data_IF_313865746601
#
_entry.id   IF_313865746601
#
_cell.length_a   1.000
_cell.length_b   1.000
_cell.length_c   1.000
_cell.angle_alpha   90.00
_cell.angle_beta   90.00
_cell.angle_gamma   90.00
#
_symmetry.space_group_name_H-M   'P 1'
#
loop_
_entity.id
_entity.type
_entity.pdbx_description
1 polymer ?
#
# COMPACT_ATOMS: atom_id res chain seq x y z
N UNK A 1 38.86 -8.04 -31.17
CA UNK A 1 38.90 -8.93 -29.90
C UNK A 1 38.98 -8.03 -28.27
N UNK A 2 38.47 -8.66 -27.00
CA UNK A 2 38.27 -7.75 -25.94
C UNK A 2 37.16 -6.99 -25.77
N UNK A 3 35.79 -7.98 -26.03
CA UNK A 3 34.86 -7.50 -25.16
C UNK A 3 35.03 -8.10 -23.64
N UNK A 4 35.57 -7.87 -22.58
CA UNK A 4 35.33 -8.45 -21.43
C UNK A 4 34.01 -8.35 -20.83
N UNK A 5 33.14 -8.93 -20.64
CA UNK A 5 32.29 -9.03 -19.54
C UNK A 5 32.08 -8.00 -18.35
N UNK A 6 31.63 -7.09 -18.73
CA UNK A 6 30.58 -6.70 -17.44
C UNK A 6 29.61 -7.23 -16.77
N UNK A 7 29.75 -8.39 -16.41
CA UNK A 7 29.31 -9.41 -15.08
C UNK A 7 28.08 -8.50 -14.60
N UNK A 8 27.02 -8.14 -14.84
CA UNK A 8 25.34 -7.09 -13.96
C UNK A 8 25.29 -8.86 -13.72
N UNK A 9 25.20 -8.08 -12.18
CA UNK A 9 24.83 -9.69 -11.47
C UNK A 9 22.86 -8.61 -11.77
N UNK A 10 22.52 -9.21 -12.16
CA UNK A 10 21.11 -9.35 -12.66
C UNK A 10 21.15 -9.56 -10.91
N UNK A 11 20.23 -8.91 -10.31
CA UNK A 11 19.38 -9.33 -8.91
C UNK A 11 17.90 -9.88 -9.31
N UNK A 12 18.36 -11.10 -8.92
CA UNK A 12 17.67 -12.66 -9.53
C UNK A 12 16.00 -11.94 -8.77
N UNK A 13 15.23 -11.58 -9.84
CA UNK A 13 13.87 -11.39 -9.44
C UNK A 13 13.39 -12.64 -8.87
N UNK A 14 12.69 -12.21 -7.77
CA UNK A 14 12.44 -13.25 -6.59
C UNK A 14 11.39 -14.65 -7.48
N UNK A 15 11.74 -15.88 -6.93
CA UNK A 15 10.73 -16.73 -7.54
C UNK A 15 8.97 -16.96 -7.24
N UNK A 16 8.08 -17.07 -7.83
CA UNK A 16 6.91 -17.46 -7.26
C UNK A 16 6.24 -17.13 -6.12
N UNK A 17 7.31 -18.49 -5.00
CA UNK A 17 7.10 -19.03 -4.32
C UNK A 17 7.92 -17.47 -2.91
N UNK A 18 9.13 -16.77 -3.29
CA UNK A 18 9.01 -15.52 -2.68
C UNK A 18 8.19 -14.83 -2.71
N UNK A 19 7.97 -14.54 -3.97
CA UNK A 19 6.69 -13.47 -4.22
C UNK A 19 5.77 -13.59 -2.99
N UNK A 20 5.26 -14.98 -3.18
CA UNK A 20 3.59 -15.29 -1.75
C UNK A 20 4.29 -14.77 -0.58
N UNK A 21 5.30 -15.28 -0.74
CA UNK A 21 5.97 -14.73 0.80
C UNK A 21 6.12 -13.09 1.03
N UNK A 22 6.52 -12.59 0.49
CA UNK A 22 6.76 -10.94 0.13
C UNK A 22 4.98 -10.48 -0.05
N UNK A 23 3.87 -11.24 0.00
CA UNK A 23 2.71 -11.00 0.00
C UNK A 23 2.26 -10.97 1.50
N UNK A 24 2.43 -12.47 1.76
CA UNK A 24 2.40 -12.53 3.05
C UNK A 24 2.43 -11.52 4.23
N UNK A 25 4.36 -11.22 4.15
CA UNK A 25 4.78 -10.27 5.09
C UNK A 25 4.38 -8.97 4.94
N UNK A 26 3.77 -8.48 3.74
CA UNK A 26 3.06 -6.91 3.43
C UNK A 26 1.88 -7.27 4.24
N UNK A 27 0.88 -8.46 4.30
CA UNK A 27 -0.05 -8.75 5.12
C UNK A 27 -0.13 -8.29 6.86
N UNK A 28 0.51 -9.40 7.05
CA UNK A 28 1.49 -9.19 8.19
C UNK A 28 1.29 -7.91 9.02
N UNK A 29 2.03 -6.90 8.07
CA UNK A 29 2.87 -5.89 8.16
C UNK A 29 1.49 -4.57 8.31
N UNK A 30 0.81 -4.78 7.44
CA UNK A 30 -0.33 -4.21 6.83
C UNK A 30 -1.81 -4.29 8.17
N UNK A 31 -1.70 -5.76 8.91
CA UNK A 31 -2.36 -6.12 9.75
C UNK A 31 -1.98 -5.15 11.23
N UNK A 32 -0.67 -5.64 11.67
CA UNK A 32 -0.37 -4.50 12.65
C UNK A 32 -0.37 -3.04 12.71
N UNK A 33 0.10 -2.40 11.55
CA UNK A 33 -0.55 -1.07 11.33
C UNK A 33 -2.08 -0.99 11.69
N UNK A 34 -2.73 -1.41 11.27
CA UNK A 34 -4.61 -0.97 11.55
C UNK A 34 -4.90 -1.85 13.30
N UNK A 35 -4.59 -2.90 14.19
CA UNK A 35 -4.40 -2.78 15.16
C UNK A 35 -3.80 -2.39 15.69
N UNK A 36 -2.76 -1.25 15.55
CA UNK A 36 -2.05 -0.70 16.18
C UNK A 36 -2.96 0.84 16.26
N UNK A 37 -3.50 1.13 15.24
CA UNK A 37 -4.09 2.24 14.75
C UNK A 37 -5.76 2.02 15.98
N UNK A 38 -6.40 0.84 15.85
CA UNK A 38 -7.66 0.04 16.59
C UNK A 38 -7.07 0.88 17.45
N UNK A 39 -5.84 1.02 18.77
CA UNK A 39 -5.48 1.24 19.81
C UNK A 39 -5.66 2.55 20.41
N UNK A 40 -4.96 3.12 18.89
CA UNK A 40 -4.74 4.76 18.63
C UNK A 40 -6.45 5.64 18.86
N UNK A 41 -6.93 4.71 18.50
CA UNK A 41 -8.47 5.11 18.28
C UNK A 41 -9.62 5.36 19.25
N UNK A 42 -9.08 3.65 19.97
CA UNK A 42 -9.83 3.48 21.36
C UNK A 42 -9.30 4.64 22.21
N UNK A 43 -8.05 5.11 22.47
CA UNK A 43 -7.67 5.88 23.32
C UNK A 43 -7.72 7.19 22.84
N UNK A 44 -8.34 7.52 21.77
CA UNK A 44 -8.53 9.13 21.47
C UNK A 44 -7.23 9.65 21.13
N UNK A 45 -5.66 9.27 20.62
CA UNK A 45 -4.86 9.71 20.49
C UNK A 45 -5.10 10.65 19.03
N UNK A 46 -3.99 11.87 19.34
CA UNK A 46 -3.65 12.79 18.14
C UNK A 46 -3.80 11.88 16.67
N UNK A 47 -4.61 11.94 16.11
CA UNK A 47 -4.04 11.67 14.65
C UNK A 47 -3.23 11.87 13.72
N UNK A 48 -2.56 13.22 14.07
CA UNK A 48 -1.99 13.88 12.78
C UNK A 48 -0.51 13.94 13.90
N UNK A 49 -0.65 13.68 14.89
CA UNK A 49 1.01 13.17 15.87
C UNK A 49 1.22 12.22 15.73
N UNK A 50 0.18 10.85 15.79
CA UNK A 50 0.63 9.69 15.36
C UNK A 50 0.99 9.39 13.91
N UNK A 51 0.62 9.93 13.07
CA UNK A 51 0.61 9.74 11.57
C UNK A 51 2.28 10.19 11.35
N UNK A 52 2.53 11.55 11.85
CA UNK A 52 3.66 12.21 11.44
C UNK A 52 5.15 11.36 12.52
N UNK A 53 4.47 10.65 13.34
CA UNK A 53 5.57 9.92 13.77
C UNK A 53 6.01 8.68 13.10
N UNK A 54 4.64 8.32 12.52
CA UNK A 54 4.85 6.88 11.64
C UNK A 54 5.54 7.22 9.88
N UNK A 55 4.98 8.25 9.66
CA UNK A 55 5.68 8.82 8.22
C UNK A 55 7.61 9.12 8.86
N UNK A 56 7.94 9.58 10.17
CA UNK A 56 9.24 10.03 10.42
C UNK A 56 10.08 8.71 10.40
N UNK A 57 9.29 7.54 11.15
CA UNK A 57 10.09 6.37 11.27
C UNK A 57 10.27 5.43 9.83
N UNK A 58 9.05 5.35 9.10
CA UNK A 58 9.14 5.20 7.76
C UNK A 58 10.11 5.63 6.58
N UNK A 59 10.09 7.61 7.19
CA UNK A 59 11.33 7.84 6.33
C UNK A 59 13.04 7.70 6.55
N UNK A 60 12.69 7.50 7.72
CA UNK A 60 14.59 7.09 8.69
C UNK A 60 14.64 5.71 8.24
N UNK A 61 14.09 4.55 8.16
CA UNK A 61 14.20 3.41 7.43
C UNK A 61 14.43 3.00 6.35
N UNK A 62 13.49 3.81 5.50
CA UNK A 62 14.50 4.06 4.11
C UNK A 62 15.61 4.63 3.76
N UNK A 63 15.86 5.70 4.75
CA UNK A 63 17.01 6.31 4.67
C UNK A 63 18.24 5.38 5.16
N UNK A 64 18.37 4.95 6.32
CA UNK A 64 19.11 3.38 6.27
C UNK A 64 19.61 2.23 5.25
N UNK A 65 18.60 2.28 4.63
CA UNK A 65 18.76 0.97 3.54
C UNK A 65 19.27 2.02 2.25
N UNK A 66 18.82 3.37 2.38
CA UNK A 66 19.72 3.99 1.10
C UNK A 66 21.37 3.97 1.56
N UNK A 67 21.36 4.38 2.65
CA UNK A 67 22.78 4.90 3.34
C UNK A 67 23.27 3.73 3.26
N UNK A 68 22.90 2.71 3.72
CA UNK A 68 23.68 0.76 3.63
C UNK A 68 24.12 0.53 1.98
N UNK A 69 23.26 1.22 1.23
CA UNK A 69 23.33 0.72 -0.37
C UNK A 69 24.01 1.50 -0.98
N UNK A 70 25.15 2.86 -0.32
CA UNK A 70 25.95 3.73 -1.25
C UNK A 70 25.00 4.77 -2.40
N UNK A 71 23.51 4.32 -2.26
CA UNK A 71 22.97 4.54 -3.60
C UNK A 71 22.87 6.52 -3.20
N UNK A 72 23.12 7.35 -2.14
CA UNK A 72 23.46 8.94 -2.21
C UNK A 72 24.58 9.25 -2.99
N UNK A 73 25.64 8.20 -2.95
CA UNK A 73 26.57 9.15 -3.98
C UNK A 73 26.43 8.98 -5.63
N UNK A 74 25.38 8.09 -5.53
CA UNK A 74 24.66 8.24 -6.93
C UNK A 74 23.90 8.89 -7.68
N UNK A 75 23.41 9.97 -6.60
CA UNK A 75 22.12 10.87 -6.76
C UNK A 75 22.68 11.89 -7.68
N UNK A 76 23.66 12.16 -7.78
CA UNK A 76 24.21 13.79 -9.21
C UNK A 76 24.08 13.56 -10.34
N UNK A 77 24.09 12.66 -11.38
CA UNK A 77 23.94 12.53 -12.71
C UNK A 77 22.50 11.80 -12.61
N UNK A 78 21.67 11.74 -12.02
CA UNK A 78 20.64 10.79 -12.21
C UNK A 78 19.46 11.83 -13.05
N UNK A 79 19.07 12.89 -13.08
CA UNK A 79 18.02 13.81 -13.88
C UNK A 79 18.46 13.38 -15.19
N UNK A 80 19.44 13.80 -15.67
CA UNK A 80 19.88 13.98 -16.91
C UNK A 80 19.95 12.08 -18.16
N UNK A 81 20.34 11.27 -17.35
CA UNK A 81 20.15 10.10 -17.27
C UNK A 81 18.75 9.61 -17.46
N UNK A 82 17.78 10.24 -16.36
CA UNK A 82 16.23 9.81 -16.26
C UNK A 82 15.72 10.36 -17.71
N UNK A 83 16.00 11.63 -18.57
CA UNK A 83 15.40 12.20 -19.13
C UNK A 83 15.72 11.35 -20.61
N UNK A 84 17.22 11.21 -20.41
CA UNK A 84 17.37 10.23 -21.78
C UNK A 84 17.05 8.95 -21.83
N UNK A 85 16.45 8.02 -20.90
CA UNK A 85 15.68 6.99 -20.83
C UNK A 85 14.43 6.94 -20.48
N UNK A 86 13.72 8.01 -20.63
CA UNK A 86 11.75 7.99 -21.00
C UNK A 86 11.82 8.11 -22.00
N UNK A 87 11.88 8.25 -22.90
CA UNK A 87 11.43 7.43 -24.22
C UNK A 87 11.38 6.27 -24.39
N UNK A 88 12.46 5.49 -24.29
CA UNK A 88 12.27 3.73 -23.85
C UNK A 88 11.50 3.36 -23.09
N UNK A 89 11.56 4.14 -21.71
CA UNK A 89 10.54 3.42 -20.65
C UNK A 89 9.57 3.63 -20.87
N UNK A 90 8.73 4.57 -21.61
CA UNK A 90 7.16 4.36 -21.71
C UNK A 90 7.48 3.62 -23.02
N UNK A 91 8.17 3.20 -23.81
CA UNK A 91 7.66 2.11 -24.75
C UNK A 91 8.04 0.67 -24.79
N UNK A 92 7.96 0.26 -22.72
CA UNK A 92 7.92 -0.34 -22.35
C UNK A 92 9.08 -1.36 -22.18
N UNK A 93 10.03 -0.24 -21.77
CA UNK A 93 12.16 -1.15 -21.87
C UNK A 93 12.26 -0.62 -19.92
N UNK A 94 11.36 -0.08 -19.56
CA UNK A 94 11.93 0.14 -17.89
C UNK A 94 13.28 1.03 -17.70
N UNK A 95 13.44 1.63 -16.66
CA UNK A 95 14.79 2.40 -16.50
C UNK A 95 15.77 1.42 -15.78
N UNK A 96 17.00 2.16 -16.49
CA UNK A 96 18.04 1.29 -15.97
C UNK A 96 18.45 2.16 -14.40
N UNK A 97 19.99 1.59 -13.69
CA UNK A 97 19.93 2.01 -11.92
C UNK A 97 19.81 3.11 -11.73
N UNK A 98 20.33 4.37 -12.67
CA UNK A 98 20.86 5.44 -12.46
C UNK A 98 19.23 6.15 -13.21
N UNK A 99 18.55 5.83 -14.21
CA UNK A 99 17.66 6.37 -14.77
C UNK A 99 15.93 6.36 -13.95
N UNK A 100 16.49 5.07 -12.86
CA UNK A 100 15.30 4.76 -12.15
C UNK A 100 15.47 5.44 -10.48
N UNK A 101 16.89 6.05 -10.45
CA UNK A 101 16.40 7.25 -9.38
C UNK A 101 16.04 8.49 -9.58
N UNK A 102 15.57 8.84 -11.03
CA UNK A 102 15.12 10.14 -11.25
C UNK A 102 13.22 9.92 -11.49
N UNK A 103 12.96 7.96 -11.79
CA UNK A 103 11.90 7.90 -11.77
C UNK A 103 11.72 7.83 -10.37
N UNK A 104 12.58 6.96 -9.40
CA UNK A 104 11.85 6.94 -7.86
C UNK A 104 11.25 8.33 -7.67
N UNK A 105 11.53 9.74 -8.12
CA UNK A 105 11.22 10.93 -7.67
C UNK A 105 9.98 11.21 -8.37
N UNK A 106 10.01 10.81 -9.56
CA UNK A 106 8.70 10.79 -10.29
C UNK A 106 7.58 10.76 -10.06
N UNK A 107 7.90 9.84 -9.13
CA UNK A 107 6.77 8.60 -8.93
C UNK A 107 6.00 8.71 -7.69
N UNK A 108 7.49 8.69 -6.65
CA UNK A 108 7.42 8.78 -5.20
C UNK A 108 6.84 10.28 -4.47
N UNK A 109 7.16 11.61 -5.26
CA UNK A 109 6.58 12.57 -4.76
C UNK A 109 4.95 12.95 -4.82
N UNK A 110 4.73 12.82 -5.95
CA UNK A 110 3.13 12.72 -5.96
C UNK A 110 2.46 11.50 -5.32
N UNK A 111 2.77 10.39 -5.53
CA UNK A 111 2.45 9.31 -4.39
C UNK A 111 2.42 9.48 -2.70
N UNK A 112 3.08 10.55 -2.41
CA UNK A 112 3.35 10.76 -1.00
C UNK A 112 2.56 11.59 -0.84
N UNK A 113 2.23 12.30 -1.66
CA UNK A 113 1.18 13.58 -1.48
C UNK A 113 -0.28 12.97 -1.40
N UNK A 114 -0.59 11.39 -2.29
CA UNK A 114 -2.03 10.56 -1.91
C UNK A 114 -1.80 9.76 -0.86
N UNK A 115 -0.52 9.33 -0.20
CA UNK A 115 -0.44 8.55 0.89
C UNK A 115 -1.22 9.59 2.20
N UNK A 116 -0.55 10.71 2.17
CA UNK A 116 -1.38 11.85 2.78
C UNK A 116 -2.89 12.21 3.07
N UNK A 117 -3.05 12.34 1.22
CA UNK A 117 -4.73 12.49 0.91
C UNK A 117 -5.89 11.88 1.44
N UNK A 118 -5.28 10.51 1.22
CA UNK A 118 -6.12 9.27 1.74
C UNK A 118 -6.28 8.61 3.11
N UNK A 119 -5.20 8.95 3.84
CA UNK A 119 -5.20 9.53 5.25
C UNK A 119 -6.29 10.72 5.98
N UNK A 120 -6.43 11.38 5.23
CA UNK A 120 -7.12 12.95 5.22
C UNK A 120 -8.69 12.49 4.98
N UNK A 121 -8.90 11.97 3.74
CA UNK A 121 -10.02 11.82 3.40
C UNK A 121 -10.86 10.57 4.62
N UNK A 122 -9.97 9.80 5.06
CA UNK A 122 -10.22 8.11 5.59
C UNK A 122 -10.80 9.34 7.00
N UNK A 123 -9.78 10.10 7.74
CA UNK A 123 -10.60 10.57 8.86
C UNK A 123 -11.88 11.37 8.24
N UNK A 124 -12.04 12.21 7.36
CA UNK A 124 -13.38 13.47 7.15
C UNK A 124 -14.29 11.86 6.79
N UNK A 125 -14.22 10.48 6.14
CA UNK A 125 -15.24 9.58 5.70
C UNK A 125 -15.90 9.17 7.12
N UNK A 126 -15.35 8.59 8.17
CA UNK A 126 -15.07 8.31 9.03
C UNK A 126 -16.36 9.26 9.69
N UNK A 127 -15.66 10.80 9.93
CA UNK A 127 -16.72 11.74 10.62
C UNK A 127 -18.17 11.69 9.68
N UNK A 128 -18.19 11.86 8.50
CA UNK A 128 -19.33 12.20 7.65
C UNK A 128 -20.10 10.90 7.61
N UNK A 129 -19.56 9.87 7.30
CA UNK A 129 -20.18 8.88 6.90
C UNK A 129 -20.48 7.41 7.59
N UNK A 130 -19.58 7.53 8.67
CA UNK A 130 -19.15 6.83 9.89
C UNK A 130 -18.13 5.82 9.35
N UNK A 131 -17.48 5.04 10.46
CA UNK A 131 -16.10 4.09 10.03
C UNK A 131 -16.57 2.91 9.25
N UNK A 132 -17.49 2.14 9.43
CA UNK A 132 -18.39 1.35 8.25
C UNK A 132 -17.83 1.44 6.71
N UNK A 133 -18.65 2.67 6.50
CA UNK A 133 -18.42 2.58 4.86
C UNK A 133 -17.34 3.59 4.39
N UNK A 134 -16.62 4.49 5.29
CA UNK A 134 -15.13 5.25 5.12
C UNK A 134 -14.24 3.83 5.01
N UNK A 135 -14.15 2.69 5.90
CA UNK A 135 -13.40 1.51 5.82
C UNK A 135 -13.64 0.62 4.39
N UNK A 136 -14.69 0.66 4.35
CA UNK A 136 -15.33 -0.29 3.06
C UNK A 136 -14.23 0.21 1.70
N UNK A 137 -15.12 1.97 1.48
CA UNK A 137 -14.36 3.24 0.29
C UNK A 137 -12.67 2.59 0.53
N UNK A 138 -12.01 2.90 1.74
CA UNK A 138 -10.63 2.42 1.53
C UNK A 138 -10.17 1.35 0.96
N UNK A 139 -10.70 0.22 1.35
CA UNK A 139 -10.72 -1.15 0.99
C UNK A 139 -10.68 -1.19 -0.23
N UNK A 140 -11.87 -1.05 -1.03
CA UNK A 140 -12.77 -1.05 -2.16
C UNK A 140 -11.68 -0.09 -3.05
N UNK A 141 -10.66 0.86 -2.90
CA UNK A 141 -9.45 1.85 -3.69
C UNK A 141 -8.98 0.60 -4.32
N UNK A 142 -8.67 -0.86 -3.96
CA UNK A 142 -7.67 -1.50 -4.72
C UNK A 142 -8.45 -1.93 -6.11
N UNK A 143 -9.56 -1.50 -6.36
CA UNK A 143 -9.95 -1.47 -7.40
C UNK A 143 -9.31 -0.80 -8.38
N UNK A 144 -8.49 0.78 -8.34
CA UNK A 144 -7.84 1.52 -8.81
C UNK A 144 -6.56 0.81 -9.55
N UNK A 145 -5.64 0.66 -8.65
CA UNK A 145 -4.30 -0.38 -9.42
C UNK A 145 -5.05 -1.96 -9.95
N UNK A 146 -6.06 -2.54 -9.88
CA UNK A 146 -6.17 -3.60 -10.44
C UNK A 146 -7.40 -3.02 -12.24
N UNK A 147 -8.49 -2.45 -11.87
CA UNK A 147 -8.59 -1.63 -13.36
C UNK A 147 -7.49 -0.29 -14.05
N UNK A 148 -6.51 -0.10 -13.55
CA UNK A 148 -5.42 0.06 -14.08
C UNK A 148 -4.22 -0.46 -14.85
N UNK A 149 -4.14 -1.73 -14.14
CA UNK A 149 -2.97 -2.68 -14.80
C UNK A 149 -3.66 -3.21 -15.59
N UNK A 150 -4.82 -3.90 -15.57
CA UNK A 150 -5.71 -3.90 -16.56
C UNK A 150 -5.81 -3.39 -17.87
N UNK A 151 -5.78 -2.05 -17.97
CA UNK A 151 -6.30 -1.02 -18.91
C UNK A 151 -4.47 -0.53 -19.24
N UNK A 152 -3.93 -0.40 -18.69
CA UNK A 152 -2.24 -0.39 -19.24
C UNK A 152 -1.50 -1.47 -19.92
N UNK A 153 -1.64 -2.14 -19.04
CA UNK A 153 -0.67 -3.35 -18.88
C UNK A 153 -1.21 -4.57 -19.58
N UNK A 154 -2.46 -4.47 -19.66
CA UNK A 154 -2.98 -5.96 -20.25
C UNK A 154 -2.73 -7.07 -19.37
N UNK A 155 -2.77 -6.81 -18.14
CA UNK A 155 -2.84 -7.63 -17.67
C UNK A 155 -4.09 -8.80 -16.79
N UNK A 156 -4.52 -9.17 -17.80
CA UNK A 156 -6.34 -9.56 -17.67
C UNK A 156 -5.90 -10.74 -17.04
N UNK A 157 -6.71 -11.22 -15.72
CA UNK A 157 -6.80 -12.17 -15.08
C UNK A 157 -7.57 -13.40 -15.76
N UNK A 158 -7.26 -14.55 -15.56
CA UNK A 158 -8.25 -15.94 -15.77
C UNK A 158 -9.21 -15.79 -15.44
N UNK A 159 -10.13 -16.70 -15.78
CA UNK A 159 -10.93 -17.17 -15.88
C UNK A 159 -11.51 -17.91 -14.25
N UNK A 160 -10.40 -18.15 -13.64
CA UNK A 160 -10.70 -18.74 -12.20
C UNK A 160 -10.09 -17.91 -11.54
N UNK A 161 -9.25 -17.21 -11.70
CA UNK A 161 -8.71 -16.04 -11.05
C UNK A 161 -9.98 -14.92 -10.77
N UNK A 162 -10.71 -14.82 -12.10
CA UNK A 162 -12.22 -13.43 -11.72
C UNK A 162 -12.61 -14.08 -10.86
N UNK A 163 -12.95 -15.49 -10.60
CA UNK A 163 -13.68 -16.00 -9.67
C UNK A 163 -13.20 -15.74 -8.40
N UNK A 164 -12.04 -15.79 -7.94
CA UNK A 164 -11.23 -15.52 -6.84
C UNK A 164 -11.42 -14.17 -6.70
N UNK A 165 -11.33 -13.34 -7.30
CA UNK A 165 -11.59 -11.94 -7.37
C UNK A 165 -13.23 -11.30 -6.67
N UNK A 166 -14.27 -11.97 -7.02
CA UNK A 166 -15.08 -11.92 -6.98
C UNK A 166 -15.39 -12.06 -5.37
N UNK A 167 -15.05 -13.05 -5.18
CA UNK A 167 -15.17 -13.62 -4.17
C UNK A 167 -14.21 -12.83 -2.76
N UNK A 168 -13.19 -12.19 -3.11
CA UNK A 168 -12.15 -11.30 -2.54
C UNK A 168 -12.59 -10.15 -2.04
N UNK A 169 -13.95 -9.54 -3.26
CA UNK A 169 -14.04 -7.97 -3.04
C UNK A 169 -15.71 -8.43 -2.60
N UNK A 170 -16.17 -9.38 -2.72
CA UNK A 170 -17.65 -9.94 -2.00
C UNK A 170 -17.12 -9.99 -0.52
N UNK A 171 -15.94 -10.14 0.01
CA UNK A 171 -15.61 -10.61 1.25
C UNK A 171 -15.39 -9.15 1.88
N UNK A 172 -14.81 -8.50 1.53
CA UNK A 172 -14.64 -7.33 1.74
C UNK A 172 -15.67 -6.14 2.09
N UNK A 173 -16.63 -6.22 1.21
CA UNK A 173 -17.99 -5.70 1.10
C UNK A 173 -18.84 -6.34 2.36
N UNK A 174 -19.01 -7.70 2.28
CA UNK A 174 -19.47 -8.20 3.19
C UNK A 174 -19.21 -7.56 5.12
N UNK A 175 -17.75 -8.03 5.07
CA UNK A 175 -16.78 -7.87 6.51
C UNK A 175 -17.34 -6.10 7.07
N UNK A 176 -17.64 -5.12 6.06
CA UNK A 176 -17.46 -4.00 6.06
C UNK A 176 -18.63 -3.16 6.49
N UNK A 177 -19.69 -3.57 5.00
CA UNK A 177 -21.20 -2.45 4.67
C UNK A 177 -22.10 -3.30 5.78
N UNK A 178 -22.42 -2.30 6.59
CA UNK A 178 -24.22 -2.86 7.43
C UNK A 178 -24.77 -2.36 6.71
N UNK A 179 -25.44 -3.63 5.90
CA UNK A 179 -26.69 -3.88 5.55
C UNK A 179 -27.97 -3.76 6.21
N UNK A 180 -27.82 -3.54 7.38
CA UNK A 180 -29.29 -3.23 8.00
C UNK A 180 -30.05 -1.67 8.11
N UNK A 181 -29.27 -0.71 7.39
CA UNK A 181 -29.65 0.50 7.08
C UNK A 181 -29.29 0.72 5.41
N UNK A 182 -30.05 0.02 4.35
CA UNK A 182 -29.82 0.25 3.21
C UNK A 182 -30.25 1.83 2.45
N UNK A 183 -31.13 2.79 3.06
CA UNK A 183 -30.91 4.39 2.84
C UNK A 183 -29.81 4.96 3.06
N UNK A 184 -28.68 4.34 4.30
CA UNK A 184 -27.34 4.66 4.49
C UNK A 184 -26.52 4.49 3.31
N UNK A 185 -26.15 3.22 2.55
CA UNK A 185 -26.13 2.75 1.35
C UNK A 185 -26.14 3.91 0.25
N UNK A 186 -27.32 4.33 -0.17
CA UNK A 186 -27.10 5.50 -0.77
C UNK A 186 -26.84 6.71 -0.80
N UNK A 187 -26.54 7.14 0.46
CA UNK A 187 -25.88 7.97 0.98
C UNK A 187 -23.80 8.19 0.54
N UNK A 188 -23.89 6.84 0.38
CA UNK A 188 -22.54 6.51 -0.31
C UNK A 188 -21.99 7.14 -1.34
N UNK A 189 -22.78 7.99 -1.91
CA UNK A 189 -22.37 9.27 -3.08
C UNK A 189 -21.77 10.23 -2.76
N UNK A 190 -21.20 10.38 -1.06
CA UNK A 190 -19.97 11.13 -0.70
C UNK A 190 -18.71 11.68 -1.45
N UNK A 191 -18.23 12.97 -1.89
CA UNK A 191 -17.32 12.83 -2.95
C UNK A 191 -16.42 12.86 -1.96
N UNK A 192 -16.33 12.62 -0.33
CA UNK A 192 -15.05 12.75 0.14
C UNK A 192 -15.23 10.92 0.41
N UNK A 193 -15.88 10.41 0.59
CA UNK A 193 -16.06 8.86 0.28
C UNK A 193 -15.11 8.68 -1.45
N UNK A 194 -15.53 8.91 -2.61
CA UNK A 194 -14.99 9.09 -3.91
C UNK A 194 -13.73 9.36 -3.44
N UNK A 195 -13.42 10.48 -3.62
CA UNK A 195 -11.73 11.10 -2.95
C UNK A 195 -10.92 10.09 -2.46
N UNK A 196 -11.69 9.41 -1.06
CA UNK A 196 -10.93 8.60 -0.42
C UNK A 196 -10.72 7.28 -1.18
N UNK A 197 -11.37 7.00 -2.04
CA UNK A 197 -11.45 5.99 -2.51
C UNK A 197 -10.23 5.74 -3.87
N UNK A 198 -10.00 7.03 -4.69
CA UNK A 198 -9.52 7.64 -5.61
C UNK A 198 -8.14 7.18 -4.84
N UNK A 199 -7.93 7.96 -3.50
CA UNK A 199 -6.40 8.51 -3.31
C UNK A 199 -5.85 7.40 -2.66
N UNK A 200 -6.52 6.31 -2.01
CA UNK A 200 -5.79 5.13 -1.65
C UNK A 200 -5.58 4.34 -2.65
N UNK A 201 -6.64 4.51 -3.82
CA UNK A 201 -5.99 3.29 -5.16
C UNK A 201 -4.93 3.85 -5.41
N UNK A 202 -4.50 5.38 -6.09
CA UNK A 202 -3.69 5.90 -6.38
C UNK A 202 -2.31 5.80 -5.70
N UNK A 203 -2.26 5.45 -3.72
CA UNK A 203 -1.57 5.70 -3.35
C UNK A 203 -1.23 3.88 -3.78
N UNK A 204 -1.66 3.36 -3.52
CA UNK A 204 -1.81 1.93 -3.73
C UNK A 204 -0.62 1.59 -5.16
N UNK A 205 -1.02 2.00 -5.98
CA UNK A 205 -1.48 1.82 -7.85
C UNK A 205 -0.02 2.58 -8.00
N UNK A 206 0.69 3.85 -7.26
CA UNK A 206 2.08 4.12 -7.50
C UNK A 206 3.23 2.81 -7.07
N UNK A 207 2.88 2.26 -6.41
CA UNK A 207 3.92 0.95 -5.69
C UNK A 207 4.26 -0.09 -7.11
N UNK A 208 3.24 0.07 -8.23
CA UNK A 208 3.18 -0.63 -8.83
C UNK A 208 3.06 0.05 -10.02
N UNK A 209 2.96 1.02 -10.72
CA UNK A 209 4.19 2.07 -11.42
C UNK A 209 5.71 1.89 -11.10
N UNK A 210 5.74 1.92 -9.83
CA UNK A 210 7.46 2.31 -9.70
C UNK A 210 7.77 0.34 -9.62
N UNK A 211 7.42 -0.68 -9.45
CA UNK A 211 7.50 -1.74 -9.94
C UNK A 211 8.03 -2.20 -10.89
N UNK A 212 6.85 -1.55 -12.20
CA UNK A 212 7.13 -1.90 -13.41
C UNK A 212 8.00 -1.73 -14.32
N UNK A 213 8.65 -0.39 -13.87
CA UNK A 213 9.72 1.06 -15.10
C UNK A 213 10.75 1.17 -13.80
N UNK A 214 10.70 0.65 -12.66
CA UNK A 214 12.12 1.12 -11.55
C UNK A 214 12.80 -0.07 -11.28
N UNK A 215 14.24 -0.01 -11.13
CA UNK A 215 15.09 -0.74 -10.61
C UNK A 215 15.22 -1.04 -9.34
N UNK A 216 14.26 -2.19 -8.81
CA UNK A 216 14.49 -2.94 -7.46
C UNK A 216 15.70 -2.19 -5.90
N UNK A 217 17.20 -1.66 -7.22
CA UNK A 217 18.03 -1.64 -6.41
C UNK A 217 17.80 0.21 -5.86
N UNK A 218 16.80 0.69 -6.46
CA UNK A 218 16.52 2.34 -6.21
C UNK A 218 15.12 2.44 -5.31
N UNK A 219 14.55 0.98 -4.86
CA UNK A 219 13.07 1.32 -4.26
C UNK A 219 13.01 1.70 -2.87
N UNK A 220 14.35 1.89 -2.18
CA UNK A 220 14.58 2.58 -0.48
C UNK A 220 14.07 3.62 -0.99
N UNK A 221 14.85 4.64 -2.16
CA UNK A 221 14.87 5.66 -2.73
C UNK A 221 13.16 6.14 -2.79
N UNK A 222 12.46 5.33 -4.29
CA UNK A 222 11.33 5.49 -4.10
C UNK A 222 10.63 5.42 -2.30
N UNK A 223 10.85 4.41 -1.74
CA UNK A 223 9.77 4.75 -0.36
C UNK A 223 10.12 6.18 0.18
N UNK A 224 11.63 6.26 0.09
CA UNK A 224 11.94 7.87 0.75
C UNK A 224 10.99 8.88 0.78
N UNK A 225 11.14 9.19 -0.88
CA UNK A 225 10.24 9.83 -1.16
C UNK A 225 8.97 10.08 -0.86
N UNK A 226 7.98 8.87 -1.14
CA UNK A 226 6.73 8.89 -0.49
C UNK A 226 6.69 8.57 0.64
N UNK A 227 7.24 8.31 1.88
CA UNK A 227 7.46 8.87 3.02
C UNK A 227 7.66 10.11 3.55
N UNK A 228 8.91 10.65 3.11
CA UNK A 228 9.03 12.28 3.14
C UNK A 228 8.48 12.93 2.77
N UNK A 229 7.80 12.87 1.56
CA UNK A 229 7.05 13.89 0.98
C UNK A 229 5.74 13.74 2.36
N UNK A 230 5.10 12.84 2.61
CA UNK A 230 3.87 12.14 3.41
C UNK A 230 4.31 12.60 4.90
N UNK A 231 5.62 13.05 5.76
CA UNK A 231 5.90 13.65 6.36
C UNK A 231 6.25 14.91 6.74
N UNK A 232 6.54 15.47 5.62
CA UNK A 232 6.58 17.00 5.37
C UNK A 232 5.04 17.69 5.55
N UNK A 233 4.20 16.70 4.66
CA UNK A 233 2.69 17.63 4.40
C UNK A 233 2.07 17.25 6.03
N UNK A 234 1.94 15.90 6.52
CA UNK A 234 1.32 15.64 7.94
C UNK A 234 2.22 16.47 9.08
N UNK A 235 4.01 17.04 9.36
CA UNK A 235 4.42 17.92 9.80
C UNK A 235 4.07 18.86 10.23
N UNK A 236 3.64 19.85 9.14
CA UNK A 236 2.97 20.98 9.11
C UNK A 236 1.38 21.19 9.56
N UNK A 237 0.76 19.66 9.50
CA UNK A 237 -0.07 19.42 10.30
C UNK A 237 -0.42 19.61 11.96
N UNK A 238 1.01 18.80 12.29
CA UNK A 238 0.99 18.55 13.48
C UNK A 238 1.81 19.55 14.11
N UNK A 239 1.65 20.54 14.09
CA UNK A 239 2.82 21.62 14.20
C UNK A 239 1.63 22.35 14.80
N UNK A 240 0.34 22.64 14.18
CA UNK A 240 -0.93 23.51 14.20
C UNK A 240 -1.18 22.56 15.94
N UNK A 241 -0.95 21.02 16.27
CA UNK A 241 -1.90 20.68 17.24
C UNK A 241 -0.97 21.33 18.66
N UNK A 242 -2.00 21.53 19.41
CA UNK A 242 -1.43 21.81 21.28
C UNK A 242 -0.65 20.99 21.30
N UNK A 243 -0.85 21.06 22.57
CA UNK A 243 0.36 19.63 23.63
C UNK A 243 0.09 18.36 22.87
N UNK A 244 1.77 17.96 22.58
CA UNK A 244 2.29 16.46 22.09
C UNK A 244 2.33 15.83 23.29
N UNK A 245 1.39 14.87 23.74
CA UNK A 245 1.72 13.75 24.54
C UNK A 245 2.53 12.70 24.04
N UNK A 246 3.59 12.15 24.76
CA UNK A 246 4.96 11.22 24.42
C UNK A 246 4.20 9.73 23.98
N UNK A 247 3.15 9.30 24.56
CA UNK A 247 2.11 7.96 24.47
C UNK A 247 1.70 8.07 23.07
N UNK A 248 1.41 8.98 21.92
CA UNK A 248 0.61 9.38 20.94
C UNK A 248 2.06 9.33 19.98
N UNK A 249 3.35 10.40 19.82
CA UNK A 249 4.20 9.90 19.24
C UNK A 249 4.80 8.38 19.61
N UNK A 250 5.33 7.74 20.55
CA UNK A 250 5.26 6.69 20.98
C UNK A 250 4.70 5.99 20.14
N UNK A 251 3.36 5.66 19.77
CA UNK A 251 2.66 4.92 19.10
C UNK A 251 2.76 4.94 17.40
N UNK A 252 2.97 5.96 17.29
CA UNK A 252 3.46 6.50 16.04
C UNK A 252 4.37 5.71 15.23
N UNK A 253 5.49 5.57 16.10
CA UNK A 253 7.27 5.30 16.04
C UNK A 253 6.45 3.65 16.40
N UNK A 254 5.95 3.05 16.38
CA UNK A 254 5.62 1.64 16.39
C UNK A 254 4.77 1.19 15.08
N UNK A 255 3.49 1.94 14.50
CA UNK A 255 3.16 1.79 13.40
C UNK A 255 4.43 2.36 11.95
N UNK A 256 5.30 2.86 12.29
CA UNK A 256 6.37 3.16 10.97
C UNK A 256 6.60 2.23 10.79
N UNK A 257 7.39 0.78 11.32
CA UNK A 257 8.60 0.58 11.04
C UNK A 257 7.47 -0.49 10.13
N UNK A 258 6.23 -1.37 10.88
CA UNK A 258 5.60 -2.17 9.56
C UNK A 258 4.94 -1.32 8.26
N UNK A 259 4.90 0.13 8.49
CA UNK A 259 4.20 1.18 7.13
C UNK A 259 5.38 0.81 5.95
N UNK A 260 6.81 1.39 6.81
CA UNK A 260 7.72 1.01 5.74
C UNK A 260 7.45 -0.53 5.25
N UNK A 261 7.88 -1.54 5.85
CA UNK A 261 7.88 -2.52 5.46
C UNK A 261 6.70 -3.47 4.23
N UNK A 262 5.36 -2.92 5.02
CA UNK A 262 4.26 -3.09 4.40
C UNK A 262 4.48 -2.84 2.72
N UNK A 263 4.76 -1.61 2.39
CA UNK A 263 4.75 -1.36 0.64
C UNK A 263 5.93 -1.65 0.16
N UNK A 264 7.53 -2.12 1.23
CA UNK A 264 8.64 -2.87 0.65
C UNK A 264 8.16 -4.31 0.27
N UNK A 265 7.60 -4.80 0.78
CA UNK A 265 6.92 -6.20 0.81
C UNK A 265 5.78 -6.48 -0.40
N UNK A 266 5.04 -5.35 -0.37
CA UNK A 266 4.21 -5.50 -1.82
C UNK A 266 4.78 -5.31 -2.97
N UNK A 267 5.69 -4.32 -2.96
CA UNK A 267 6.21 -3.83 -4.00
C UNK A 267 7.42 -4.99 -4.77
N UNK A 268 7.72 -5.97 -3.66
CA UNK A 268 8.51 -7.20 -4.15
C UNK A 268 7.52 -8.21 -4.61
N UNK A 269 6.16 -8.33 -3.89
CA UNK A 269 5.54 -9.64 -4.34
C UNK A 269 4.65 -9.22 -5.39
N UNK A 270 4.74 -7.75 -6.43
CA UNK A 270 4.35 -7.41 -7.67
C UNK A 270 5.38 -7.66 -8.83
N UNK A 271 6.53 -8.23 -8.45
CA UNK A 271 7.66 -8.65 -9.11
C UNK A 271 7.30 -9.49 -10.34
N UNK A 272 6.06 -10.58 -9.44
CA UNK A 272 6.33 -11.98 -10.71
C UNK A 272 4.27 -12.10 -9.99
N UNK A 273 4.09 -11.41 -9.25
CA UNK A 273 2.33 -12.07 -9.21
C UNK A 273 1.80 -10.93 -9.67
N UNK A 274 0.43 -10.77 -10.87
CA UNK A 274 -0.16 -10.12 -11.41
C UNK A 274 -0.95 -9.32 -10.48
N UNK A 275 -0.82 -7.83 -10.74
CA UNK A 275 -1.32 -6.92 -10.01
C UNK A 275 -3.06 -7.01 -9.80
N UNK A 276 -3.61 -7.29 -10.48
CA UNK A 276 -4.83 -7.42 -10.56
C UNK A 276 -6.08 -8.73 -9.49
N UNK A 277 -4.19 -9.61 -9.55
CA UNK A 277 -4.69 -10.45 -8.29
C UNK A 277 -4.06 -10.04 -7.11
N UNK A 278 -3.24 -9.50 -6.90
CA UNK A 278 -2.28 -8.99 -5.23
C UNK A 278 -3.11 -8.50 -4.73
N UNK A 279 -3.53 -7.11 -5.24
CA UNK A 279 -4.28 -6.19 -4.48
C UNK A 279 -5.99 -6.31 -3.93
N UNK A 280 -6.82 -7.28 -4.79
CA UNK A 280 -7.74 -7.88 -3.89
C UNK A 280 -7.30 -8.76 -3.00
N UNK A 281 -6.76 -9.77 -2.83
CA UNK A 281 -6.40 -10.58 -1.97
C UNK A 281 -5.52 -9.92 -1.17
N UNK A 282 -4.50 -9.30 -1.08
CA UNK A 282 -3.99 -8.38 -0.31
C UNK A 282 -5.06 -7.84 0.77
N UNK A 283 -5.57 -7.02 0.27
CA UNK A 283 -6.39 -6.17 1.12
C UNK A 283 -7.55 -6.94 1.91
N UNK A 284 -8.52 -8.95 1.03
CA UNK A 284 -8.90 -9.09 1.81
C UNK A 284 -8.49 -9.87 2.88
N UNK A 285 -7.13 -10.27 2.65
CA UNK A 285 -6.50 -11.25 3.61
C UNK A 285 -6.34 -10.38 4.90
N UNK A 286 -5.67 -9.11 4.95
CA UNK A 286 -5.86 -8.20 5.63
C UNK A 286 -6.83 -8.01 6.50
N UNK A 287 -8.08 -7.47 5.97
CA UNK A 287 -9.59 -7.51 7.22
C UNK A 287 -9.89 -8.64 7.45
N UNK A 288 -9.47 -9.73 6.45
CA UNK A 288 -9.51 -11.12 7.63
C UNK A 288 -8.49 -11.42 8.85
N UNK A 289 -7.38 -10.89 9.00
CA UNK A 289 -6.55 -11.33 9.85
C UNK A 289 -6.86 -10.09 11.15
N UNK A 290 -7.57 -8.85 10.38
CA UNK A 290 -7.60 -7.69 11.31
C UNK A 290 -9.18 -8.40 12.64
N UNK A 291 -9.94 -9.01 11.64
CA UNK A 291 -11.08 -9.35 12.44
C UNK A 291 -10.51 -10.34 13.11
N UNK A 292 -9.96 -11.55 12.83
CA UNK A 292 -9.41 -12.40 13.90
C UNK A 292 -8.88 -11.96 15.07
N UNK A 293 -7.36 -11.32 14.85
CA UNK A 293 -7.20 -10.42 15.79
C UNK A 293 -7.86 -10.09 16.65
N UNK A 294 -8.67 -8.90 15.67
CA UNK A 294 -9.59 -8.03 16.54
C UNK A 294 -10.42 -9.08 17.94
N UNK A 295 -10.89 -9.95 17.48
CA UNK A 295 -11.57 -11.05 18.17
C UNK A 295 -10.42 -11.62 19.37
N UNK A 296 -9.77 -12.08 18.73
CA UNK A 296 -8.59 -12.56 19.99
C UNK A 296 -7.98 -11.48 21.40
N UNK A 297 -7.87 -10.12 20.50
CA UNK A 297 -6.68 -9.50 21.15
C UNK A 297 -7.94 -8.43 21.78
N UNK A 298 -8.74 -8.18 21.39
CA UNK A 298 -10.04 -7.34 22.25
C UNK A 298 -11.22 -7.77 22.42
N UNK A 299 -11.21 -9.37 22.54
CA UNK A 299 -12.43 -10.32 22.61
C UNK A 299 -13.81 -9.71 22.46
N UNK A 300 -13.64 -9.08 21.16
CA UNK A 300 -14.89 -8.58 20.18
C UNK A 300 -15.58 -9.89 19.06
N UNK A 301 -16.79 -10.49 19.74
CA UNK A 301 -17.41 -11.22 18.57
C UNK A 301 -17.41 -11.02 17.46
N UNK A 302 -16.78 -11.93 16.56
CA UNK A 302 -17.12 -11.89 15.41
C UNK A 302 -18.74 -11.88 14.79
N UNK A 303 -19.01 -11.50 14.08
CA UNK A 303 -20.42 -10.99 13.79
C UNK A 303 -19.97 -12.43 13.06
N UNK A 304 -21.55 -12.92 12.35
CA UNK A 304 -21.90 -13.68 11.08
C UNK A 304 -21.69 -13.87 10.06
N UNK A 305 -21.75 -12.48 9.34
CA UNK A 305 -20.80 -11.78 8.27
C UNK A 305 -19.48 -11.94 7.98
N UNK A 306 -18.83 -11.40 9.35
CA UNK A 306 -17.33 -11.56 9.44
C UNK A 306 -16.78 -12.75 8.89
N UNK A 307 -17.45 -13.60 9.97
CA UNK A 307 -17.69 -15.69 9.79
C UNK A 307 -17.19 -15.48 8.40
N UNK A 308 -18.76 -15.42 7.68
CA UNK A 308 -18.13 -15.39 6.56
C UNK A 308 -17.32 -15.03 5.10
N UNK A 309 -16.97 -13.81 5.42
CA UNK A 309 -16.17 -13.21 4.85
C UNK A 309 -14.95 -13.73 4.96
N UNK A 310 -14.92 -14.21 6.37
CA UNK A 310 -13.26 -15.36 6.69
C UNK A 310 -13.39 -16.41 5.11
N UNK A 311 -14.39 -17.08 5.41
CA UNK A 311 -14.49 -18.20 4.78
C UNK A 311 -14.42 -17.85 3.04
N UNK A 312 -15.18 -17.18 2.63
CA UNK A 312 -14.64 -16.42 1.29
C UNK A 312 -13.57 -15.74 1.01
N UNK A 313 -12.60 -14.99 1.77
CA UNK A 313 -11.37 -15.11 1.38
C UNK A 313 -10.52 -15.86 1.23
N UNK A 314 -10.49 -17.19 2.39
CA UNK A 314 -9.68 -18.12 2.08
C UNK A 314 -10.24 -19.00 0.71
N UNK A 315 -11.38 -18.75 0.37
CA UNK A 315 -11.79 -19.59 -1.47
C UNK A 315 -11.24 -18.59 -1.99
N UNK A 316 -11.21 -17.57 -1.71
CA UNK A 316 -10.50 -17.19 -3.03
C UNK A 316 -9.14 -16.92 -3.07
N UNK A 317 -8.03 -16.85 -2.08
CA UNK A 317 -6.98 -17.64 -1.95
C UNK A 317 -7.01 -18.63 -2.67
N UNK A 318 -7.57 -20.20 -2.54
CA UNK A 318 -7.64 -20.92 -3.01
C UNK A 318 -7.11 -21.07 -4.47
N UNK A 319 -8.57 -20.15 -5.16
CA UNK A 319 -8.71 -20.02 -6.64
C UNK A 319 -7.63 -19.27 -7.12
N UNK A 320 -7.51 -18.33 -6.69
CA UNK A 320 -5.90 -17.67 -6.93
C UNK A 320 -4.94 -18.62 -7.18
N UNK A 321 -4.61 -19.45 -6.49
CA UNK A 321 -3.48 -20.02 -6.16
C UNK A 321 -3.38 -21.11 -7.02
N UNK A 322 -4.50 -22.02 -7.40
CA UNK A 322 -4.81 -23.21 -8.18
C UNK A 322 -4.08 -22.82 -9.33
N UNK A 323 -3.92 -21.89 -9.91
CA UNK A 323 -3.68 -21.60 -11.71
C UNK A 323 -2.20 -21.40 -11.94
N UNK A 324 -1.83 -22.99 -11.74
CA UNK A 324 0.05 -22.85 -12.08
C UNK A 324 0.11 -22.68 -13.72
#
# INVERSE_FOLDING_TARGET
MLVKEYGFHASRNPSKGASLLYLILAVLCSTSIALIFKVSETRRMNRYVVTTANYMVATAVSLSFLAGRGLLNRLGPAAGVFLEELPRALRGGGFGPQGSLGWAAAVGVPAGVMYFLGFIYLQKGVRESGVSLAGSFSKLGVLVPMALSILLWHEVPTAVQWTGIALALGSILLANLDVSHPRRAFAAFSPVLLLLFLTVGLAEFSNKVYQRYGSMEAKSLFLLFVFGVALLVSLFKSLRVGRIRASHFLTGLAVGVPNYFASHFLILSLSQLRTAVVFPIYSATTIVLISLAGGLLFEERLRPRERLAVVLTVAALVLVNLQR
#
